data_IF_243885551602
#
_entry.id   IF_243885551602
#
_cell.length_a   1.000
_cell.length_b   1.000
_cell.length_c   1.000
_cell.angle_alpha   90.00
_cell.angle_beta   90.00
_cell.angle_gamma   90.00
#
_symmetry.space_group_name_H-M   'P 1'
#
loop_
_entity.id
_entity.type
_entity.pdbx_description
1 polymer ?
#
# COMPACT_ATOMS: atom_id res chain seq x y z
N UNK A 1 60.35 -5.99 11.33
CA UNK A 1 59.10 -6.62 11.58
C UNK A 1 57.86 -5.90 10.94
N UNK A 2 57.23 -6.64 9.73
CA UNK A 2 56.87 -5.88 8.76
C UNK A 2 55.37 -5.84 9.62
N UNK A 3 54.59 -4.47 10.15
CA UNK A 3 53.44 -5.17 10.76
C UNK A 3 52.40 -4.51 9.46
N UNK A 4 51.30 -5.84 9.01
CA UNK A 4 50.51 -5.43 7.82
C UNK A 4 49.20 -5.04 8.62
N UNK A 5 49.04 -3.88 8.50
CA UNK A 5 47.67 -2.86 8.49
C UNK A 5 46.81 -3.75 7.72
N UNK A 6 45.80 -4.33 8.29
CA UNK A 6 44.35 -4.77 7.41
C UNK A 6 43.25 -4.10 7.48
N UNK A 7 43.24 -3.40 6.39
CA UNK A 7 42.45 -2.89 6.29
C UNK A 7 40.81 -3.00 6.13
N UNK A 8 40.05 -3.24 7.32
CA UNK A 8 38.76 -3.72 6.93
C UNK A 8 38.02 -2.14 6.49
N UNK A 9 37.69 -2.55 5.30
CA UNK A 9 36.47 -1.96 4.75
C UNK A 9 35.29 -2.46 5.38
N UNK A 10 34.89 -1.04 5.78
CA UNK A 10 33.16 -1.30 6.39
C UNK A 10 32.51 -1.17 4.94
N UNK A 11 31.98 -2.47 4.90
CA UNK A 11 31.12 -2.28 3.47
C UNK A 11 29.65 -1.81 4.08
N UNK A 12 29.68 -0.75 4.15
CA UNK A 12 27.94 0.15 3.70
C UNK A 12 27.14 -0.49 2.64
N UNK A 13 26.43 -1.62 3.37
CA UNK A 13 25.31 -1.87 3.03
C UNK A 13 24.26 -0.80 2.84
N UNK A 14 24.24 -0.07 2.05
CA UNK A 14 23.28 0.69 1.60
C UNK A 14 21.82 0.07 1.40
N UNK A 15 20.96 0.09 2.14
CA UNK A 15 19.67 -1.15 2.09
C UNK A 15 18.79 -0.19 1.72
N UNK A 16 18.90 -0.38 0.16
CA UNK A 16 18.39 0.24 -0.86
C UNK A 16 16.52 0.44 -0.65
N UNK A 17 15.98 1.07 0.39
CA UNK A 17 14.22 0.69 0.73
C UNK A 17 13.72 0.88 -0.27
N UNK A 18 13.23 -0.35 -0.54
CA UNK A 18 11.96 -0.74 -1.66
C UNK A 18 11.11 0.26 -2.29
N UNK A 19 10.80 0.61 -3.26
CA UNK A 19 9.77 2.06 -3.50
C UNK A 19 8.67 1.53 -2.99
N UNK A 20 7.93 2.50 -2.20
CA UNK A 20 6.83 2.46 -2.45
C UNK A 20 5.97 2.75 -2.94
N UNK A 21 4.77 2.07 -2.32
CA UNK A 21 3.34 1.94 -3.63
C UNK A 21 2.84 3.45 -3.21
N UNK A 22 2.41 3.67 -4.93
CA UNK A 22 1.45 4.94 -4.89
C UNK A 22 -0.02 4.50 -5.40
N UNK A 23 -0.90 4.87 -4.61
CA UNK A 23 -2.53 4.68 -5.46
C UNK A 23 -3.35 5.84 -5.04
N UNK A 24 -3.66 6.03 -6.34
CA UNK A 24 -5.80 6.81 -6.24
C UNK A 24 -6.30 5.52 -6.35
N UNK A 25 -7.51 6.12 -6.23
CA UNK A 25 -9.05 5.86 -5.86
C UNK A 25 -9.55 5.84 -7.64
N UNK A 26 -10.36 5.55 -8.49
CA UNK A 26 -11.55 5.88 -9.29
C UNK A 26 -12.29 5.27 -9.03
N UNK A 27 -13.74 6.24 -8.40
CA UNK A 27 -14.34 5.68 -8.37
C UNK A 27 -16.07 6.87 -8.84
N UNK A 28 -15.88 6.92 -10.11
CA UNK A 28 -16.65 7.75 -11.24
C UNK A 28 -18.21 6.99 -11.37
N UNK A 29 -19.23 8.30 -11.24
CA UNK A 29 -20.54 7.90 -11.49
C UNK A 29 -20.90 6.47 -10.61
N UNK A 30 -20.49 6.77 -9.29
CA UNK A 30 -20.81 5.76 -7.93
C UNK A 30 -22.21 6.24 -7.87
N UNK A 31 -23.21 5.13 -7.05
CA UNK A 31 -24.78 5.29 -7.03
C UNK A 31 -24.53 6.51 -5.70
N UNK A 32 -25.69 6.89 -5.85
CA UNK A 32 -25.81 7.91 -4.61
C UNK A 32 -25.60 7.53 -3.31
N UNK A 33 -26.46 6.49 -2.98
CA UNK A 33 -26.36 5.67 -2.01
C UNK A 33 -24.81 4.58 -1.53
N UNK A 34 -23.67 5.08 -2.23
CA UNK A 34 -22.33 4.60 -1.79
C UNK A 34 -21.91 5.40 -0.84
N UNK A 35 -21.08 5.02 -0.15
CA UNK A 35 -20.27 5.99 1.02
C UNK A 35 -19.15 6.65 0.69
N UNK A 36 -18.72 8.06 0.96
CA UNK A 36 -17.53 9.23 0.26
C UNK A 36 -16.87 8.63 0.76
N UNK A 37 -16.21 8.04 1.60
CA UNK A 37 -14.99 7.05 1.97
C UNK A 37 -15.15 5.87 2.66
N UNK A 38 -14.10 4.84 2.66
CA UNK A 38 -13.87 3.56 3.26
C UNK A 38 -12.45 3.48 3.37
N UNK A 39 -12.26 2.38 4.15
CA UNK A 39 -10.84 1.70 4.61
C UNK A 39 -9.90 0.69 3.50
N UNK A 40 -9.18 1.44 2.97
CA UNK A 40 -8.24 0.51 2.11
C UNK A 40 -6.87 -0.24 2.86
N UNK A 41 -7.39 -1.40 3.30
CA UNK A 41 -6.50 -2.29 3.69
C UNK A 41 -5.55 -3.13 3.12
N UNK A 42 -3.87 -2.79 3.51
CA UNK A 42 -3.15 -3.53 2.78
C UNK A 42 -2.55 -4.77 3.12
N UNK A 43 -3.56 -5.77 4.07
CA UNK A 43 -2.75 -6.78 4.71
C UNK A 43 -2.17 -6.19 5.87
N UNK A 44 -1.56 -5.31 5.94
CA UNK A 44 -0.81 -4.95 7.51
C UNK A 44 -1.52 -3.61 8.10
N UNK A 45 -1.20 -2.39 7.30
CA UNK A 45 -1.83 -1.25 7.69
C UNK A 45 -3.50 -0.92 6.54
N UNK A 46 -4.24 -0.13 7.32
CA UNK A 46 -5.23 0.45 7.34
C UNK A 46 -5.37 1.59 7.22
N UNK A 47 -5.89 2.31 5.84
CA UNK A 47 -5.97 3.85 6.19
C UNK A 47 -7.69 4.08 5.35
N UNK A 48 -8.08 5.10 5.97
CA UNK A 48 -9.48 5.67 5.12
C UNK A 48 -9.61 6.88 3.74
N UNK A 49 -9.62 6.26 3.02
CA UNK A 49 -9.72 6.54 1.80
C UNK A 49 -11.33 7.33 1.16
N UNK A 50 -11.09 7.87 -0.17
CA UNK A 50 -12.28 9.24 -0.60
C UNK A 50 -12.43 8.17 -2.25
N UNK A 51 -13.71 8.10 -2.16
CA UNK A 51 -14.44 8.15 -3.41
C UNK A 51 -15.27 8.80 -4.24
N UNK A 52 -14.21 10.17 -4.94
CA UNK A 52 -14.86 10.84 -5.51
C UNK A 52 -15.66 10.62 -6.68
N UNK A 53 -16.82 11.10 -6.85
CA UNK A 53 -17.68 10.29 -8.41
C UNK A 53 -17.20 11.18 -9.41
N UNK A 54 -16.69 12.61 -9.46
CA UNK A 54 -16.38 13.00 -10.49
C UNK A 54 -14.69 13.87 -10.98
N UNK A 55 -13.76 12.74 -10.37
CA UNK A 55 -12.95 12.81 -10.09
C UNK A 55 -11.98 12.24 -9.41
N UNK A 56 -10.05 12.03 -9.99
CA UNK A 56 -9.47 11.05 -9.33
C UNK A 56 -9.32 11.54 -7.48
N UNK A 57 -9.05 10.30 -6.89
CA UNK A 57 -8.71 10.62 -5.39
C UNK A 57 -7.22 11.41 -5.48
N UNK A 58 -7.25 11.75 -3.91
CA UNK A 58 -5.60 12.07 -3.95
C UNK A 58 -5.08 11.13 -3.65
N UNK A 59 -3.11 11.09 -3.82
CA UNK A 59 -2.05 9.71 -3.82
C UNK A 59 -2.29 9.06 -2.81
N UNK A 60 -2.77 8.10 -2.22
CA UNK A 60 -2.33 7.53 -1.09
C UNK A 60 -0.88 6.57 -0.93
N UNK A 61 -0.01 6.26 0.01
CA UNK A 61 0.88 5.56 0.24
C UNK A 61 0.46 4.36 0.55
N UNK A 62 1.34 3.51 0.03
CA UNK A 62 0.76 1.85 0.69
C UNK A 62 2.40 1.43 0.76
N UNK A 63 2.49 0.47 1.32
CA UNK A 63 4.15 -0.44 2.04
C UNK A 63 4.45 -1.01 0.45
N UNK A 64 6.11 -0.97 0.36
CA UNK A 64 6.21 -1.61 -0.26
C UNK A 64 6.04 -3.09 -0.48
N UNK A 65 6.53 -3.73 -1.72
CA UNK A 65 6.42 -5.25 -1.54
C UNK A 65 4.88 -5.86 -1.93
N UNK A 66 5.11 -7.13 -2.42
CA UNK A 66 3.67 -7.58 -3.28
C UNK A 66 2.09 -7.40 -2.28
N UNK A 67 1.29 -7.05 -2.25
CA UNK A 67 0.08 -6.58 -1.59
C UNK A 67 -1.07 -7.42 -2.05
N UNK A 68 -1.99 -7.49 -1.03
CA UNK A 68 -3.33 -7.51 -1.02
C UNK A 68 -4.41 -6.74 -0.74
N UNK A 69 -4.95 -6.17 -1.56
CA UNK A 69 -5.57 -4.65 -1.21
C UNK A 69 -7.21 -4.78 -0.91
N UNK A 70 -7.75 -4.43 -0.07
CA UNK A 70 -8.92 -4.77 0.32
C UNK A 70 -9.28 -3.62 0.53
N UNK A 71 -11.20 -3.34 0.20
CA UNK A 71 -11.94 -2.11 0.29
C UNK A 71 -12.79 -2.45 1.56
N UNK A 72 -13.15 -1.97 2.79
CA UNK A 72 -13.72 -2.31 4.00
C UNK A 72 -14.61 -1.21 3.98
N UNK A 73 -15.69 -1.22 4.93
CA UNK A 73 -16.46 -0.07 5.54
C UNK A 73 -15.92 0.32 6.97
N UNK A 74 -14.80 -0.01 6.92
CA UNK A 74 -13.81 0.70 8.68
C UNK A 74 -12.60 -0.59 8.38
N UNK A 75 -11.99 0.03 9.71
CA UNK A 75 -10.00 -0.81 9.65
C UNK A 75 -10.94 -2.32 10.39
N UNK A 76 -10.32 -3.01 9.70
CA UNK A 76 -10.52 -4.52 10.14
C UNK A 76 -9.85 -4.63 11.43
N UNK A 77 -11.29 -5.33 12.52
CA UNK A 77 -10.42 -5.48 14.00
C UNK A 77 -9.69 -6.81 14.27
N UNK A 78 -9.77 -7.69 13.35
CA UNK A 78 -8.77 -8.66 12.86
C UNK A 78 -8.38 -8.87 11.63
N UNK A 79 -7.24 -8.36 11.10
CA UNK A 79 -6.35 -8.76 9.97
C UNK A 79 -6.47 -10.25 9.25
N UNK A 80 -6.67 -11.59 9.96
CA UNK A 80 -7.26 -12.59 8.91
C UNK A 80 -8.54 -12.58 8.83
N UNK A 81 -9.16 -12.03 9.06
CA UNK A 81 -10.82 -12.06 9.32
C UNK A 81 -11.18 -10.86 8.60
N UNK A 82 -11.70 -10.63 7.14
CA UNK A 82 -11.74 -9.72 6.53
C UNK A 82 -13.30 -10.51 6.09
N UNK A 83 -13.90 -9.68 6.03
CA UNK A 83 -15.20 -10.00 5.58
C UNK A 83 -15.51 -10.40 4.23
N UNK A 84 -16.20 -11.57 4.33
CA UNK A 84 -16.88 -12.62 2.99
C UNK A 84 -17.34 -11.58 1.53
N UNK A 85 -16.84 -11.24 0.73
CA UNK A 85 -17.25 -10.88 -0.55
C UNK A 85 -16.68 -9.60 -0.54
N UNK A 86 -15.36 -8.99 0.33
CA UNK A 86 -15.21 -7.45 0.25
C UNK A 86 -14.10 -7.72 -0.98
N UNK A 87 -14.20 -6.26 -1.75
CA UNK A 87 -13.49 -6.15 -2.89
C UNK A 87 -12.44 -6.14 -2.46
N UNK A 88 -11.40 -6.78 -3.61
CA UNK A 88 -10.29 -7.47 -3.44
C UNK A 88 -9.04 -7.36 -4.75
N UNK A 89 -8.37 -6.72 -4.39
CA UNK A 89 -6.96 -6.91 -5.63
C UNK A 89 -5.77 -7.65 -5.04
N UNK A 90 -5.01 -7.92 -5.96
CA UNK A 90 -3.44 -8.80 -5.82
C UNK A 90 -2.63 -7.71 -6.63
N UNK A 91 -1.74 -6.97 -5.55
CA UNK A 91 -0.50 -6.13 -6.97
C UNK A 91 0.96 -6.45 -6.11
N UNK A 92 1.45 -6.82 -7.57
CA UNK A 92 3.18 -7.28 -7.65
C UNK A 92 3.68 -5.88 -6.82
N UNK A 93 4.99 -6.75 -6.27
CA UNK A 93 6.12 -5.72 -5.80
C UNK A 93 6.70 -4.66 -6.93
N UNK A 94 6.31 -5.09 -8.81
CA UNK A 94 6.99 -4.51 -9.35
C UNK A 94 6.12 -3.39 -9.91
N UNK A 95 5.03 -3.31 -9.53
CA UNK A 95 4.01 -2.32 -9.95
C UNK A 95 3.60 -1.23 -8.53
N UNK A 96 4.41 0.07 -9.06
CA UNK A 96 4.77 0.96 -7.82
C UNK A 96 3.36 2.58 -8.33
N UNK A 97 2.56 2.15 -8.88
CA UNK A 97 1.92 3.78 -9.21
C UNK A 97 0.64 2.66 -10.11
N UNK A 98 -0.43 2.74 -9.26
CA UNK A 98 -1.56 2.09 -9.76
C UNK A 98 -2.96 2.86 -9.79
N UNK A 99 -4.30 2.31 -9.97
CA UNK A 99 -5.21 3.19 -9.56
C UNK A 99 -6.23 1.78 -9.44
#
# INVERSE_FOLDING_TARGET
>A
MKLAILLLFPCLAFAQQAPKHSCRLLFLDGPDAAPDTLHLFDGVESQEVELPRLNLSQVYKLRPGALTLHLLAGPPGDPEKIPAGAPSVAVPATVTDFY
#
